data_IF_033308644696
#
_entry.id   IF_033308644696
#
_cell.length_a   1.000
_cell.length_b   1.000
_cell.length_c   1.000
_cell.angle_alpha   90.00
_cell.angle_beta   90.00
_cell.angle_gamma   90.00
#
_symmetry.space_group_name_H-M   'P 1'
#
loop_
_entity.id
_entity.type
_entity.pdbx_description
1 polymer ?
#
# COMPACT_ATOMS: atom_id res chain seq x y z
N UNK A 1 -9.72 3.85 -12.68
CA UNK A 1 -10.09 3.07 -11.22
C UNK A 1 -10.49 4.03 -10.37
N UNK A 2 -11.32 3.55 -9.90
CA UNK A 2 -12.14 3.88 -8.60
C UNK A 2 -10.94 4.22 -7.24
N UNK A 3 -11.19 4.76 -6.49
CA UNK A 3 -10.09 4.74 -5.45
C UNK A 3 -10.57 4.16 -3.98
N UNK A 4 -10.20 3.54 -2.90
CA UNK A 4 -9.77 2.52 -1.98
C UNK A 4 -9.41 3.32 -0.65
N UNK A 5 -9.61 5.36 -0.21
CA UNK A 5 -9.87 5.62 0.31
C UNK A 5 -10.67 5.84 1.18
N UNK A 6 -11.91 5.30 0.98
CA UNK A 6 -13.19 5.08 1.87
C UNK A 6 -13.21 3.85 2.51
N UNK A 7 -12.58 2.87 1.74
CA UNK A 7 -12.93 1.62 2.36
C UNK A 7 -11.57 1.18 2.88
N UNK A 8 -10.58 1.59 3.05
CA UNK A 8 -9.22 0.85 3.43
C UNK A 8 -8.25 2.27 4.25
N UNK A 9 -7.90 1.74 5.73
CA UNK A 9 -6.83 2.56 6.58
C UNK A 9 -5.52 2.55 5.98
N UNK A 10 -5.00 3.67 6.28
CA UNK A 10 -3.69 3.43 5.33
C UNK A 10 -2.77 2.52 6.09
N UNK A 11 -2.64 2.02 7.04
CA UNK A 11 -1.92 0.74 7.31
C UNK A 11 -2.38 -0.74 6.55
N UNK A 12 -3.60 -0.65 6.07
CA UNK A 12 -4.22 -2.05 5.34
C UNK A 12 -3.78 -1.82 3.92
N UNK A 13 -3.57 -0.02 3.33
CA UNK A 13 -3.29 0.26 2.09
C UNK A 13 -1.68 -0.21 1.53
N UNK A 14 -0.63 0.09 2.75
CA UNK A 14 0.67 0.18 2.99
C UNK A 14 0.69 -1.58 2.54
N UNK A 15 -0.34 -2.31 3.16
CA UNK A 15 -0.02 -3.97 3.04
C UNK A 15 -0.19 -4.52 2.00
N UNK A 16 -1.46 -4.47 1.63
CA UNK A 16 -2.01 -4.74 0.27
C UNK A 16 -1.23 -4.29 -1.12
N UNK A 17 -0.10 -3.05 -1.32
CA UNK A 17 0.47 -2.59 -1.91
C UNK A 17 1.64 -3.24 -1.82
N UNK A 18 2.25 -3.63 -0.46
CA UNK A 18 3.72 -4.34 -0.12
C UNK A 18 3.46 -5.51 -0.91
N UNK A 19 2.24 -6.51 -0.76
CA UNK A 19 2.02 -7.71 -0.47
C UNK A 19 1.93 -7.59 -2.34
N UNK A 20 1.30 -6.86 -3.22
CA UNK A 20 1.27 -7.03 -4.53
C UNK A 20 3.16 -6.68 -5.22
N UNK A 21 3.36 -6.21 -4.57
CA UNK A 21 5.24 -5.67 -4.70
C UNK A 21 6.12 -6.85 -4.57
N UNK A 22 5.48 -7.90 -3.34
CA UNK A 22 6.53 -8.58 -3.20
C UNK A 22 5.93 -9.55 -4.02
N UNK A 23 4.78 -10.14 -3.71
CA UNK A 23 4.61 -11.20 -4.34
C UNK A 23 4.36 -11.30 -6.62
N UNK A 24 3.89 -12.43 -7.23
CA UNK A 24 3.36 -12.74 -8.51
C UNK A 24 5.03 -12.12 -8.95
N UNK A 25 5.67 -12.77 -9.08
CA UNK A 25 7.25 -12.56 -9.34
C UNK A 25 7.94 -11.04 -8.94
N UNK A 26 7.45 -10.49 -8.06
CA UNK A 26 7.87 -9.24 -8.46
C UNK A 26 9.07 -9.20 -6.86
N UNK A 27 10.25 -8.45 -7.29
CA UNK A 27 11.36 -7.96 -6.46
C UNK A 27 11.03 -7.11 -5.76
N UNK A 28 10.59 -6.81 -4.30
CA UNK A 28 10.84 -5.31 -3.67
C UNK A 28 11.24 -5.76 -2.39
N UNK A 29 11.98 -5.69 -1.97
CA UNK A 29 12.96 -5.77 -0.25
C UNK A 29 12.66 -5.26 0.53
N UNK A 30 12.15 -3.87 0.20
CA UNK A 30 11.48 -2.83 1.30
C UNK A 30 10.01 -2.89 2.31
N UNK A 31 9.77 -2.66 3.15
CA UNK A 31 8.49 -2.26 3.87
C UNK A 31 8.12 -1.11 3.51
N UNK A 32 6.64 -1.51 3.24
CA UNK A 32 5.71 0.14 2.94
C UNK A 32 5.31 0.30 4.38
N UNK A 33 5.56 1.31 5.14
CA UNK A 33 4.71 2.05 5.98
C UNK A 33 3.25 2.50 6.15
N UNK A 34 2.76 3.26 6.87
CA UNK A 34 1.58 3.73 7.12
C UNK A 34 1.72 4.96 6.62
N UNK A 35 2.61 5.85 7.62
CA UNK A 35 2.83 7.23 7.32
C UNK A 35 3.41 7.42 5.51
N UNK A 36 4.29 7.01 4.97
CA UNK A 36 4.06 7.08 3.68
C UNK A 36 2.98 6.88 2.60
N UNK A 37 1.78 5.97 3.34
CA UNK A 37 0.47 6.30 2.37
C UNK A 37 -0.50 7.57 3.26
N UNK A 38 0.00 7.72 4.44
CA UNK A 38 -0.84 9.14 4.49
C UNK A 38 -0.23 10.73 3.69
N UNK A 39 0.99 10.62 3.76
CA UNK A 39 1.47 11.49 2.82
C UNK A 39 1.10 12.19 1.39
N UNK A 40 0.51 10.83 0.84
CA UNK A 40 -0.31 10.61 -0.42
C UNK A 40 -1.78 10.82 -0.47
N UNK A 41 -2.27 10.91 0.91
CA UNK A 41 -4.06 11.08 0.92
C UNK A 41 -3.88 12.08 0.88
N UNK A 42 -5.06 12.86 0.22
CA UNK A 42 -5.91 13.68 -0.09
C UNK A 42 -7.24 13.91 -0.35
#
# INVERSE_FOLDING_TARGET
>A
MPGFAGMLNDQQVAEVVHYVRSQFGNDYPGALSADEVRTLRH
#
